data_IF_105630099277
#
_entry.id   IF_105630099277
#
_cell.length_a   1.000
_cell.length_b   1.000
_cell.length_c   1.000
_cell.angle_alpha   90.00
_cell.angle_beta   90.00
_cell.angle_gamma   90.00
#
_symmetry.space_group_name_H-M   'P 1'
#
loop_
_entity.id
_entity.type
_entity.pdbx_description
1 polymer ?
#
# COMPACT_ATOMS: atom_id res chain seq x y z
N UNK A 1 37.15 -2.59 -28.84
CA UNK A 1 36.32 -0.98 -28.43
C UNK A 1 34.86 -1.01 -28.69
N UNK A 2 34.18 -2.19 -28.62
CA UNK A 2 32.84 -2.74 -29.12
C UNK A 2 32.09 -2.61 -27.28
N UNK A 3 32.61 -3.49 -26.82
CA UNK A 3 32.27 -3.87 -25.13
C UNK A 3 32.21 -3.04 -24.31
N UNK A 4 33.00 -1.92 -24.50
CA UNK A 4 32.62 -0.89 -23.50
C UNK A 4 31.68 0.31 -23.86
N UNK A 5 31.34 0.65 -24.81
CA UNK A 5 29.61 1.16 -24.97
C UNK A 5 28.56 0.03 -24.60
N UNK A 6 28.22 -0.87 -24.77
CA UNK A 6 27.64 -1.54 -24.30
C UNK A 6 27.16 -1.51 -22.65
N UNK A 7 28.04 -2.00 -22.45
CA UNK A 7 28.19 -0.91 -20.43
C UNK A 7 27.81 0.01 -20.45
N UNK A 8 28.36 1.47 -21.04
CA UNK A 8 28.07 2.36 -20.69
C UNK A 8 26.03 2.59 -20.84
N UNK A 9 25.78 1.92 -22.05
CA UNK A 9 24.62 2.23 -22.39
C UNK A 9 23.63 1.60 -21.46
N UNK A 10 24.07 0.04 -20.87
CA UNK A 10 23.51 -0.39 -19.81
C UNK A 10 23.46 -0.21 -18.62
N UNK A 11 24.70 0.30 -18.05
CA UNK A 11 24.44 1.50 -17.37
C UNK A 11 23.85 2.80 -16.82
N UNK A 12 23.67 3.20 -18.36
CA UNK A 12 22.92 4.58 -18.30
C UNK A 12 21.27 4.17 -18.38
N UNK A 13 20.58 3.30 -18.66
CA UNK A 13 19.76 2.77 -18.83
C UNK A 13 19.24 2.42 -17.64
N UNK A 14 19.99 1.63 -16.44
CA UNK A 14 19.34 1.45 -15.10
C UNK A 14 19.54 2.96 -14.22
N UNK A 15 19.99 3.32 -14.37
CA UNK A 15 19.94 5.00 -14.15
C UNK A 15 18.63 6.24 -14.50
N UNK A 16 17.83 5.75 -15.57
CA UNK A 16 16.83 6.38 -16.06
C UNK A 16 15.73 5.47 -15.92
N UNK A 17 15.84 4.47 -15.00
CA UNK A 17 14.61 3.68 -14.61
C UNK A 17 14.06 4.87 -13.70
N UNK A 18 12.90 5.36 -13.61
CA UNK A 18 12.37 6.64 -12.84
C UNK A 18 11.76 5.79 -11.89
N UNK A 19 12.36 6.10 -10.68
CA UNK A 19 12.00 5.86 -9.46
C UNK A 19 10.59 5.71 -8.94
N UNK A 20 9.48 5.71 -9.55
CA UNK A 20 8.45 5.69 -9.72
C UNK A 20 7.92 4.07 -8.52
N UNK A 21 9.08 4.07 -7.81
CA UNK A 21 9.05 3.01 -6.93
C UNK A 21 7.95 3.18 -6.36
N UNK A 22 6.33 2.99 -6.29
CA UNK A 22 5.90 3.29 -5.34
C UNK A 22 6.25 1.93 -4.42
N UNK A 23 6.75 2.50 -3.20
CA UNK A 23 7.37 1.61 -2.19
C UNK A 23 6.77 0.85 -2.23
N UNK A 24 6.59 -0.62 -2.26
CA UNK A 24 5.89 -2.01 -0.99
C UNK A 24 6.34 -1.19 0.10
N UNK A 25 5.23 -0.93 1.12
CA UNK A 25 5.75 -0.37 2.10
C UNK A 25 6.23 -1.86 3.17
N UNK A 26 7.61 -2.15 2.65
CA UNK A 26 8.25 -2.99 3.55
C UNK A 26 8.61 -2.71 4.64
N UNK A 27 8.31 -3.69 5.84
CA UNK A 27 8.88 -2.91 7.43
C UNK A 27 10.47 -1.99 7.54
N UNK A 28 10.22 -1.06 7.27
CA UNK A 28 11.31 -0.10 7.18
C UNK A 28 12.29 0.13 7.99
N UNK A 29 11.59 -0.31 9.55
CA UNK A 29 12.74 -0.90 10.52
C UNK A 29 13.24 -2.87 10.44
N UNK A 30 12.59 -3.77 9.72
CA UNK A 30 13.65 -4.36 9.42
C UNK A 30 14.53 -4.05 8.61
N UNK A 31 14.89 -3.02 7.88
CA UNK A 31 15.65 -2.88 7.02
C UNK A 31 17.35 -2.91 8.05
N UNK A 32 16.98 -2.02 9.46
CA UNK A 32 18.22 -2.08 10.12
C UNK A 32 18.18 -3.09 11.24
N UNK A 33 17.58 -4.16 11.29
CA UNK A 33 17.69 -5.57 12.13
C UNK A 33 18.93 -6.27 11.50
N UNK A 34 19.82 -6.51 12.33
CA UNK A 34 20.83 -7.24 11.67
C UNK A 34 19.93 -8.82 12.27
N UNK A 35 20.69 -10.01 11.77
CA UNK A 35 20.13 -11.07 11.67
C UNK A 35 18.53 -11.31 11.24
N UNK A 36 18.28 -10.60 10.74
CA UNK A 36 16.59 -10.07 9.94
C UNK A 36 16.76 -11.01 8.47
N UNK A 37 16.61 -12.24 8.29
CA UNK A 37 16.24 -12.96 7.27
C UNK A 37 15.99 -12.39 5.70
N UNK A 38 14.85 -11.63 6.16
CA UNK A 38 13.50 -11.07 5.12
C UNK A 38 14.26 -9.13 4.67
N UNK A 39 15.27 -9.19 5.29
CA UNK A 39 16.32 -7.81 4.55
C UNK A 39 16.59 -7.44 3.00
N UNK A 40 16.45 -9.19 2.73
CA UNK A 40 16.75 -9.40 1.06
C UNK A 40 15.49 -8.43 0.25
N UNK A 41 14.00 -8.58 1.04
CA UNK A 41 13.21 -8.41 0.35
C UNK A 41 13.06 -6.61 -0.01
N UNK A 42 13.30 -6.41 0.48
CA UNK A 42 14.20 -4.48 0.89
C UNK A 42 15.52 -4.30 0.13
N UNK A 43 15.92 -5.19 0.11
CA UNK A 43 17.28 -4.76 -0.47
C UNK A 43 18.39 -6.43 -1.16
N UNK A 44 17.91 -6.06 -2.57
CA UNK A 44 18.51 -7.70 -3.08
C UNK A 44 19.76 -8.13 -2.87
N UNK A 45 20.64 -6.49 -2.69
CA UNK A 45 22.10 -6.99 -2.54
C UNK A 45 22.23 -7.44 -0.92
N UNK A 46 21.39 -7.08 0.09
CA UNK A 46 21.64 -8.18 1.25
C UNK A 46 21.78 -9.61 1.48
N UNK A 47 22.65 -9.80 1.82
CA UNK A 47 22.84 -11.70 2.15
C UNK A 47 22.79 -11.59 3.44
N UNK A 48 22.23 -12.63 3.75
CA UNK A 48 22.04 -12.97 5.34
C UNK A 48 23.07 -13.14 5.91
N UNK A 49 23.47 -12.55 7.26
CA UNK A 49 24.29 -12.97 8.19
C UNK A 49 24.81 -14.74 8.14
N UNK A 50 23.64 -15.32 7.85
CA UNK A 50 24.07 -17.13 8.18
C UNK A 50 23.69 -17.62 6.44
N UNK A 51 24.34 -18.47 6.40
CA UNK A 51 24.75 -19.64 5.57
C UNK A 51 23.56 -20.39 4.59
N UNK A 52 22.50 -19.87 4.93
CA UNK A 52 20.84 -20.23 4.44
C UNK A 52 19.92 -19.92 5.63
N UNK A 53 18.65 -19.71 4.84
CA UNK A 53 17.71 -19.93 5.70
C UNK A 53 16.32 -21.09 4.72
N UNK A 54 15.35 -21.02 5.66
CA UNK A 54 14.39 -21.60 4.65
C UNK A 54 13.03 -21.30 5.84
N UNK A 55 11.73 -20.66 5.54
CA UNK A 55 10.28 -20.46 6.39
C UNK A 55 9.37 -20.86 5.21
N UNK A 56 9.26 -21.39 6.00
CA UNK A 56 7.68 -22.51 5.59
C UNK A 56 6.18 -21.15 5.90
N UNK A 57 5.33 -21.87 5.50
CA UNK A 57 3.79 -21.58 5.59
C UNK A 57 3.66 -21.32 6.90
N UNK A 58 2.72 -19.60 7.17
CA UNK A 58 2.23 -19.56 8.82
C UNK A 58 3.66 -19.06 9.44
N UNK A 59 4.61 -19.42 9.45
CA UNK A 59 5.75 -18.85 10.08
C UNK A 59 6.76 -17.77 9.13
N UNK A 60 5.94 -16.93 8.23
CA UNK A 60 6.70 -16.53 7.00
C UNK A 60 6.32 -15.21 7.23
N UNK A 61 7.07 -14.08 7.18
CA UNK A 61 7.02 -12.55 7.65
C UNK A 61 5.97 -11.80 6.89
N UNK A 62 5.17 -12.02 7.87
CA UNK A 62 3.52 -10.97 7.64
C UNK A 62 3.86 -9.73 7.83
N UNK A 63 3.39 -8.76 6.45
CA UNK A 63 3.55 -7.11 7.00
C UNK A 63 2.26 -6.65 6.45
N UNK A 64 1.81 -5.10 7.27
CA UNK A 64 0.63 -4.96 7.35
C UNK A 64 0.75 -3.42 7.24
N UNK A 65 0.56 -2.56 5.71
CA UNK A 65 1.38 -1.24 6.35
C UNK A 65 -0.23 -0.49 5.70
N UNK A 66 0.03 0.24 6.13
CA UNK A 66 -1.32 1.39 5.69
C UNK A 66 -0.43 3.20 5.09
N UNK A 67 -0.98 3.77 4.34
CA UNK A 67 -0.98 4.38 3.77
C UNK A 67 -1.95 5.67 2.93
N UNK A 68 -1.21 7.06 2.92
CA UNK A 68 -2.70 7.96 2.05
C UNK A 68 -2.64 8.70 3.14
N UNK A 69 -3.27 9.91 3.02
CA UNK A 69 -3.17 11.10 3.66
C UNK A 69 -4.50 11.72 4.34
N UNK A 70 -4.55 10.05 4.85
CA UNK A 70 -5.78 10.55 6.57
C UNK A 70 -5.14 9.49 7.11
N UNK A 71 -4.88 9.76 8.99
CA UNK A 71 -4.48 8.80 9.88
C UNK A 71 -5.62 8.59 10.62
N UNK A 72 -5.30 7.96 12.10
CA UNK A 72 -6.50 7.39 12.73
C UNK A 72 -6.30 8.20 13.66
N UNK A 73 -5.63 9.46 13.86
CA UNK A 73 -5.80 11.10 13.82
C UNK A 73 -6.97 11.85 13.23
N UNK A 74 -7.34 11.60 12.34
CA UNK A 74 -8.94 12.31 11.64
C UNK A 74 -9.71 11.28 12.05
N UNK A 75 -9.62 10.79 13.03
CA UNK A 75 -11.47 9.57 13.21
C UNK A 75 -11.08 9.32 14.92
N UNK A 76 -10.26 9.43 15.70
CA UNK A 76 -10.35 9.39 16.58
C UNK A 76 -9.67 10.83 17.65
N UNK A 77 -10.52 10.84 18.58
CA UNK A 77 -9.97 12.05 19.29
C UNK A 77 -10.10 12.01 20.80
N UNK A 78 -8.95 12.79 21.64
CA UNK A 78 -9.28 12.41 23.19
C UNK A 78 -10.44 12.94 23.63
N UNK A 79 -10.77 12.38 24.80
CA UNK A 79 -12.10 13.38 25.48
C UNK A 79 -11.53 14.11 26.79
N UNK A 80 -12.27 15.16 27.28
CA UNK A 80 -11.43 16.16 29.00
C UNK A 80 -11.17 14.99 29.93
N UNK A 81 -11.87 13.51 30.04
CA UNK A 81 -11.72 12.71 30.80
C UNK A 81 -10.49 11.55 30.61
N UNK A 82 -10.19 12.11 29.59
CA UNK A 82 -8.58 10.98 29.01
C UNK A 82 -8.99 9.57 28.23
N UNK A 83 -10.76 9.30 27.91
CA UNK A 83 -10.79 8.68 27.10
C UNK A 83 -10.69 8.98 25.78
N UNK A 84 -11.05 8.56 24.55
CA UNK A 84 -11.24 8.19 23.22
C UNK A 84 -12.80 8.17 23.05
N UNK A 85 -12.55 8.79 21.39
CA UNK A 85 -14.14 8.99 21.11
C UNK A 85 -13.81 9.42 19.79
N UNK A 86 -14.85 9.32 18.95
CA UNK A 86 -14.63 9.34 17.40
C UNK A 86 -15.32 11.08 16.61
N UNK A 87 -14.88 10.83 15.45
CA UNK A 87 -15.56 12.20 15.25
C UNK A 87 -17.16 12.31 14.87
N UNK A 88 -17.64 11.12 15.05
CA UNK A 88 -19.29 11.50 15.25
C UNK A 88 -20.08 12.27 16.49
N UNK A 89 -19.20 12.23 17.55
CA UNK A 89 -19.27 12.31 18.74
C UNK A 89 -19.91 13.90 18.77
N UNK A 90 -20.49 14.26 19.47
CA UNK A 90 -20.60 16.06 19.57
C UNK A 90 -19.53 16.74 20.19
N UNK A 91 -19.28 16.29 20.96
CA UNK A 91 -17.97 17.23 21.56
C UNK A 91 -16.59 17.25 20.92
N UNK A 92 -16.27 16.69 19.46
CA UNK A 92 -15.87 17.56 18.22
C UNK A 92 -16.57 17.94 17.44
N UNK A 93 -15.59 19.20 16.92
CA UNK A 93 -16.68 20.24 16.70
C UNK A 93 -16.20 19.71 14.82
N UNK A 94 -17.38 20.24 14.30
CA UNK A 94 -16.69 20.15 12.44
C UNK A 94 -15.99 20.65 11.81
N UNK A 95 -15.20 22.39 12.56
CA UNK A 95 -14.00 23.05 12.24
C UNK A 95 -13.15 21.82 13.14
N UNK A 96 -13.08 21.04 13.99
CA UNK A 96 -11.84 20.37 14.34
C UNK A 96 -11.83 18.80 13.81
N UNK A 97 -12.87 18.51 13.22
CA UNK A 97 -12.82 17.22 11.91
C UNK A 97 -12.51 17.65 10.56
N UNK A 98 -13.21 18.60 10.42
CA UNK A 98 -12.98 18.90 8.43
C UNK A 98 -11.74 19.39 8.77
N UNK A 99 -11.15 20.61 9.58
CA UNK A 99 -9.95 20.80 9.44
C UNK A 99 -8.68 20.47 9.22
N UNK A 100 -9.12 18.49 9.26
CA UNK A 100 -8.12 18.05 9.41
C UNK A 100 -8.35 16.94 7.91
N UNK A 101 -9.47 17.63 7.35
CA UNK A 101 -9.46 16.61 5.86
C UNK A 101 -9.46 17.22 4.78
N UNK A 102 -8.95 16.84 3.55
CA UNK A 102 -8.45 17.27 2.13
C UNK A 102 -9.64 17.25 1.31
N UNK A 103 -9.78 17.31 0.64
CA UNK A 103 -10.51 17.69 -0.90
C UNK A 103 -11.04 16.65 -1.42
N UNK A 104 -9.61 15.71 -1.37
CA UNK A 104 -9.38 14.23 -2.04
C UNK A 104 -8.67 13.72 -1.24
N UNK A 105 -9.04 12.69 -0.34
CA UNK A 105 -8.78 11.79 0.90
C UNK A 105 -8.23 10.27 0.41
N UNK A 106 -7.20 9.83 0.52
CA UNK A 106 -6.73 8.47 0.19
C UNK A 106 -6.46 7.92 1.36
N UNK A 107 -7.21 6.70 1.58
CA UNK A 107 -6.52 5.35 2.73
C UNK A 107 -5.60 4.13 1.33
N UNK A 108 -4.89 3.65 1.86
CA UNK A 108 -4.62 2.53 1.37
C UNK A 108 -3.97 1.90 2.24
N UNK A 109 -4.61 0.16 2.28
CA UNK A 109 -3.87 -0.95 3.10
C UNK A 109 -3.03 -2.14 2.37
N UNK A 110 -1.67 -2.21 2.62
CA UNK A 110 -1.14 -3.55 2.21
C UNK A 110 -1.01 -4.44 3.22
N UNK A 111 -1.50 -5.46 2.51
CA UNK A 111 -1.07 -7.23 2.66
C UNK A 111 -0.12 -7.77 2.52
N UNK A 112 1.09 -7.76 2.73
CA UNK A 112 1.68 -9.08 2.00
C UNK A 112 2.60 -10.12 3.15
N UNK A 113 2.43 -11.33 2.78
CA UNK A 113 2.48 -12.33 3.70
C UNK A 113 3.61 -13.48 2.82
N UNK A 114 4.47 -13.67 3.07
CA UNK A 114 5.65 -14.36 2.17
C UNK A 114 5.53 -15.66 2.79
N UNK A 115 4.83 -16.63 1.73
CA UNK A 115 4.52 -17.90 1.65
C UNK A 115 5.03 -18.79 1.96
N UNK A 116 5.99 -18.84 1.14
CA UNK A 116 7.60 -19.39 1.55
C UNK A 116 8.51 -18.46 1.08
N UNK A 117 10.06 -18.56 1.75
CA UNK A 117 10.92 -17.90 1.42
C UNK A 117 11.98 -18.88 2.04
N UNK A 118 13.09 -18.76 0.61
CA UNK A 118 14.67 -19.37 1.21
C UNK A 118 15.64 -18.98 0.67
N UNK A 119 16.28 -19.22 1.24
CA UNK A 119 18.30 -17.92 0.77
C UNK A 119 18.94 -19.40 1.04
N UNK A 120 20.16 -19.14 0.48
CA UNK A 120 21.39 -20.30 0.07
C UNK A 120 22.78 -19.63 -0.86
N UNK A 121 23.10 -19.65 -0.01
CA UNK A 121 24.75 -19.73 -0.59
C UNK A 121 25.17 -20.87 -1.48
N UNK A 122 25.25 -20.09 -2.66
CA UNK A 122 25.54 -21.15 -3.96
C UNK A 122 25.99 -20.15 -5.18
N UNK A 123 26.67 -20.83 -6.67
CA UNK A 123 26.83 -19.97 -7.75
C UNK A 123 27.81 -18.54 -7.35
N UNK A 124 28.83 -18.88 -6.48
CA UNK A 124 29.21 -17.53 -6.50
C UNK A 124 28.78 -16.20 -5.28
N UNK A 125 27.66 -16.58 -4.68
CA UNK A 125 26.97 -14.97 -4.50
C UNK A 125 25.39 -16.24 -3.90
N UNK A 126 24.82 -15.37 -2.96
CA UNK A 126 23.26 -15.60 -2.22
C UNK A 126 22.09 -15.58 -3.23
N UNK A 127 21.56 -16.35 -3.15
CA UNK A 127 20.24 -16.78 -3.56
C UNK A 127 18.75 -16.73 -2.84
N UNK A 128 17.91 -16.37 -2.91
CA UNK A 128 16.76 -16.45 -2.66
C UNK A 128 15.50 -16.50 -3.51
N UNK A 129 14.56 -17.67 -3.10
CA UNK A 129 13.21 -18.00 -3.39
C UNK A 129 12.62 -17.40 -2.51
N UNK A 130 11.10 -16.64 -3.04
CA UNK A 130 10.25 -16.26 -2.69
C UNK A 130 8.81 -16.50 -3.40
N UNK A 131 7.90 -17.02 -2.29
CA UNK A 131 6.24 -16.66 -2.58
C UNK A 131 5.78 -15.85 -1.67
N UNK A 132 5.18 -15.17 -2.21
CA UNK A 132 4.49 -13.58 -1.19
C UNK A 132 3.24 -13.97 -2.28
N UNK A 133 2.25 -13.61 -1.11
CA UNK A 133 1.05 -13.14 -1.49
C UNK A 133 1.06 -11.45 -1.18
N UNK A 134 0.40 -11.16 -2.24
CA UNK A 134 0.09 -9.51 -2.22
C UNK A 134 -0.96 -9.12 -2.30
N UNK A 135 -1.41 -7.90 -1.16
CA UNK A 135 -2.96 -7.73 -1.01
C UNK A 135 -2.73 -6.18 -1.56
N UNK A 136 -3.48 -5.47 -1.87
CA UNK A 136 -3.61 -3.87 -1.33
C UNK A 136 -5.26 -3.70 -1.61
N UNK A 137 -5.61 -2.73 -0.88
CA UNK A 137 -7.05 -2.44 -1.07
C UNK A 137 -6.96 -0.70 -0.94
N UNK A 138 -7.55 -0.08 -1.40
CA UNK A 138 -7.12 1.52 -1.98
C UNK A 138 -8.65 2.01 -1.38
N UNK A 139 -8.99 3.01 -1.04
CA UNK A 139 -10.09 4.02 -1.22
C UNK A 139 -9.75 5.15 -1.29
N UNK A 140 -10.52 6.10 -2.36
CA UNK A 140 -10.83 7.13 -2.51
C UNK A 140 -11.74 7.91 -2.00
N UNK A 141 -12.03 8.85 -1.11
CA UNK A 141 -12.66 9.64 -0.53
C UNK A 141 -13.26 11.15 -0.81
N UNK A 142 -14.31 11.71 -1.15
CA UNK A 142 -14.01 13.19 -1.06
C UNK A 142 -14.57 13.81 -0.09
N UNK A 143 -13.95 15.06 0.17
CA UNK A 143 -14.59 15.81 1.39
C UNK A 143 -16.04 16.17 1.32
N UNK A 144 -16.97 16.31 0.45
CA UNK A 144 -18.61 16.06 0.46
C UNK A 144 -19.16 14.93 1.35
N UNK A 145 -17.89 13.61 1.17
CA UNK A 145 -18.50 12.70 2.43
C UNK A 145 -18.68 13.08 3.86
N UNK A 146 -17.42 13.81 4.09
CA UNK A 146 -16.86 13.73 5.29
C UNK A 146 -17.84 14.48 6.03
N UNK A 147 -18.04 15.78 5.34
CA UNK A 147 -18.94 16.70 5.65
C UNK A 147 -20.38 16.20 6.16
N UNK A 148 -20.83 15.66 5.19
CA UNK A 148 -21.99 14.79 4.77
C UNK A 148 -22.41 13.91 5.97
N UNK A 149 -20.92 12.91 6.25
CA UNK A 149 -20.90 12.25 7.78
C UNK A 149 -21.46 13.21 8.80
N UNK A 150 -20.18 14.50 9.11
CA UNK A 150 -20.36 14.86 10.18
C UNK A 150 -22.09 15.86 10.54
N UNK A 151 -22.07 16.63 9.75
CA UNK A 151 -22.94 17.99 9.55
C UNK A 151 -24.73 17.17 9.41
N UNK A 152 -24.61 16.31 8.05
CA UNK A 152 -25.93 15.62 8.02
C UNK A 152 -26.68 16.96 7.45
N UNK A 153 -27.55 16.43 7.61
CA UNK A 153 -29.43 16.99 7.03
C UNK A 153 -29.71 18.02 8.30
N UNK A 154 -28.49 18.44 9.20
CA UNK A 154 -28.41 20.25 10.16
C UNK A 154 -28.98 21.24 9.18
N UNK A 155 -29.96 21.19 8.38
CA UNK A 155 -30.52 22.54 7.74
C UNK A 155 -31.51 22.72 6.73
N UNK A 156 -32.29 23.66 6.25
CA UNK A 156 -33.11 23.53 5.47
C UNK A 156 -32.42 23.03 3.87
N UNK A 157 -32.59 22.38 2.93
CA UNK A 157 -32.49 21.96 1.99
C UNK A 157 -31.13 21.75 1.70
N UNK A 158 -30.34 21.15 2.48
CA UNK A 158 -29.02 20.12 2.43
C UNK A 158 -28.12 19.66 1.06
N UNK A 159 -27.93 20.12 0.23
CA UNK A 159 -27.52 19.31 -0.76
C UNK A 159 -25.93 18.49 -0.98
N UNK A 160 -25.51 17.38 -1.29
CA UNK A 160 -24.02 17.18 -1.09
C UNK A 160 -23.99 17.00 -2.81
N UNK A 161 -23.14 17.05 -3.71
CA UNK A 161 -22.29 16.95 -4.46
C UNK A 161 -21.11 15.93 -4.46
N UNK A 162 -21.31 14.84 -4.27
CA UNK A 162 -19.80 13.84 -4.20
C UNK A 162 -19.20 13.42 -5.45
N UNK A 163 -18.21 13.36 -5.75
CA UNK A 163 -17.30 12.60 -6.73
C UNK A 163 -16.32 12.03 -6.46
N UNK A 164 -15.90 10.99 -7.25
CA UNK A 164 -14.63 10.42 -7.13
C UNK A 164 -15.20 9.54 -5.55
N UNK A 165 -16.35 8.69 -5.30
CA UNK A 165 -15.64 7.52 -4.18
C UNK A 165 -15.31 6.75 -4.60
N UNK A 166 -14.09 6.63 -4.50
CA UNK A 166 -13.61 4.70 -4.96
C UNK A 166 -12.92 4.04 -3.53
N UNK A 167 -13.53 2.57 -4.10
CA UNK A 167 -12.92 1.43 -3.65
C UNK A 167 -12.09 0.75 -4.70
N UNK A 168 -10.99 0.42 -4.39
CA UNK A 168 -10.24 -0.91 -4.90
C UNK A 168 -9.56 -2.12 -4.45
N UNK A 169 -9.45 -2.84 -4.55
CA UNK A 169 -8.96 -4.57 -4.23
C UNK A 169 -7.97 -4.77 -5.25
N UNK A 170 -6.75 -5.37 -5.00
CA UNK A 170 -5.58 -6.25 -5.96
C UNK A 170 -5.21 -6.93 -5.31
N UNK A 171 -5.53 -8.43 -5.80
CA UNK A 171 -4.28 -9.79 -5.08
C UNK A 171 -3.51 -10.12 -5.89
N UNK A 172 -2.39 -10.52 -6.25
CA UNK A 172 -1.64 -11.87 -6.83
C UNK A 172 -0.72 -12.18 -5.88
N UNK A 173 -0.21 -13.26 -6.50
CA UNK A 173 1.03 -14.14 -6.18
C UNK A 173 1.78 -13.87 -6.76
N UNK A 174 2.77 -13.30 -6.08
CA UNK A 174 4.60 -13.17 -6.45
C UNK A 174 5.63 -14.08 -6.43
N UNK A 175 6.27 -14.49 -7.27
CA UNK A 175 7.75 -15.64 -7.68
C UNK A 175 8.19 -14.73 -7.54
N UNK A 176 9.29 -14.73 -6.88
CA UNK A 176 10.91 -14.38 -6.45
C UNK A 176 12.15 -14.78 -6.58
N UNK A 177 12.56 -14.83 -7.45
CA UNK A 177 14.00 -15.31 -7.56
C UNK A 177 15.80 -14.19 -7.71
N UNK A 178 16.57 -14.01 -6.54
CA UNK A 178 16.84 -12.51 -5.75
C UNK A 178 18.13 -13.23 -6.40
N UNK A 179 19.56 -12.38 -6.57
CA UNK A 179 20.60 -13.22 -6.43
C UNK A 179 21.60 -11.92 -6.45
N UNK A 180 22.62 -12.21 -5.03
CA UNK A 180 23.32 -11.14 -4.77
C UNK A 180 24.67 -11.84 -4.86
N UNK A 181 26.10 -10.73 -5.06
CA UNK A 181 27.44 -11.08 -4.92
C UNK A 181 28.14 -10.22 -4.37
N UNK A 182 29.26 -10.21 -3.88
CA UNK A 182 29.93 -9.70 -3.43
C UNK A 182 31.22 -9.04 -4.72
N UNK A 183 31.39 -8.29 -4.81
CA UNK A 183 32.25 -8.04 -6.18
C UNK A 183 33.89 -7.55 -5.59
N UNK A 184 33.68 -6.89 -4.32
CA UNK A 184 35.07 -6.75 -3.68
C UNK A 184 34.34 -7.04 -1.81
N UNK A 185 35.41 -6.63 -1.45
CA UNK A 185 35.12 -6.47 0.47
C UNK A 185 34.03 -5.11 1.05
N UNK A 186 34.32 -4.05 0.30
CA UNK A 186 33.52 -2.81 0.41
C UNK A 186 32.35 -2.82 -0.80
N UNK A 187 32.34 -3.48 -1.49
CA UNK A 187 30.87 -3.71 -2.96
C UNK A 187 30.40 -4.96 -2.85
N UNK A 188 28.63 -5.07 -2.33
CA UNK A 188 28.18 -6.10 -2.93
C UNK A 188 27.00 -5.54 -3.95
N UNK A 189 26.40 -6.46 -4.95
CA UNK A 189 25.43 -6.27 -5.62
C UNK A 189 24.35 -7.05 -5.67
N UNK A 190 23.17 -6.45 -5.84
CA UNK A 190 22.03 -7.60 -5.93
C UNK A 190 20.97 -7.30 -6.95
N UNK A 191 20.59 -8.50 -7.41
CA UNK A 191 19.23 -7.78 -8.11
C UNK A 191 18.03 -8.96 -7.88
N UNK A 192 16.70 -8.63 -8.29
CA UNK A 192 15.56 -9.88 -8.39
C UNK A 192 14.74 -9.98 -9.51
N UNK A 193 14.56 -10.89 -10.09
CA UNK A 193 13.57 -11.12 -11.02
C UNK A 193 12.13 -11.64 -9.98
N UNK A 194 11.42 -11.13 -10.81
CA UNK A 194 9.47 -11.39 -10.14
C UNK A 194 8.69 -11.46 -11.02
N UNK A 195 8.07 -12.81 -10.46
CA UNK A 195 6.81 -13.15 -12.03
C UNK A 195 5.68 -13.06 -10.97
N UNK A 196 4.77 -12.32 -11.78
CA UNK A 196 3.49 -11.90 -11.12
C UNK A 196 2.32 -12.50 -11.74
N UNK A 197 1.76 -13.34 -10.78
CA UNK A 197 0.89 -13.87 -10.87
C UNK A 197 -0.63 -13.39 -10.55
N UNK A 198 -1.39 -12.91 -11.26
CA UNK A 198 -2.75 -12.53 -10.94
C UNK A 198 -3.61 -13.18 -10.71
N UNK A 199 -4.32 -12.56 -9.37
CA UNK A 199 -5.63 -13.41 -8.72
C UNK A 199 -6.87 -12.66 -9.01
N UNK A 200 -7.11 -11.65 -7.97
CA UNK A 200 -7.98 -10.45 -7.94
C UNK A 200 -7.34 -8.94 -8.21
N UNK A 201 -8.41 -8.79 -9.25
CA UNK A 201 -8.54 -6.90 -9.31
C UNK A 201 -10.18 -6.79 -9.40
N UNK A 202 -10.66 -5.98 -8.35
CA UNK A 202 -12.13 -5.27 -8.28
C UNK A 202 -11.60 -4.00 -7.82
N UNK A 203 -12.66 -3.32 -8.72
CA UNK A 203 -12.83 -1.86 -8.50
C UNK A 203 -14.27 -1.11 -8.47
N UNK A 204 -15.03 -0.28 -7.33
CA UNK A 204 -16.29 0.19 -7.92
C UNK A 204 -15.73 1.93 -7.39
N UNK A 205 -16.14 2.44 -8.36
CA UNK A 205 -16.22 3.91 -8.45
C UNK A 205 -17.96 4.25 -8.71
N UNK A 206 -18.14 5.26 -7.82
CA UNK A 206 -19.08 6.19 -7.75
C UNK A 206 -18.96 7.59 -8.42
N UNK A 207 -19.29 8.07 -9.69
CA UNK A 207 -18.12 8.79 -10.42
C UNK A 207 -18.72 10.46 -9.55
N UNK A 208 -20.18 10.18 -9.75
CA UNK A 208 -20.90 11.21 -8.74
C UNK A 208 -22.12 10.30 -8.03
N UNK A 209 -22.36 11.23 -6.81
CA UNK A 209 -23.57 10.88 -5.57
C UNK A 209 -24.01 12.50 -5.44
N UNK A 210 -25.01 12.58 -5.54
CA UNK A 210 -26.07 13.93 -5.17
C UNK A 210 -27.11 13.13 -4.24
N UNK A 211 -26.54 13.79 -3.12
CA UNK A 211 -27.72 13.66 -1.72
C UNK A 211 -28.50 14.82 -1.45
N UNK A 212 -29.85 14.68 -1.99
CA UNK A 212 -30.67 16.30 -1.64
C UNK A 212 -31.32 15.57 0.01
N UNK A 213 -31.18 16.52 1.30
CA UNK A 213 -32.18 16.05 1.97
C UNK A 213 -32.85 17.51 2.53
N UNK A 214 -34.59 16.60 2.44
CA UNK A 214 -35.64 17.65 3.06
C UNK A 214 -36.02 17.00 3.98
N UNK A 215 -36.89 18.14 4.81
CA UNK A 215 -37.51 17.60 6.47
C UNK A 215 -38.55 16.36 5.95
N UNK A 216 -38.66 16.55 4.49
CA UNK A 216 -39.81 15.14 4.56
C UNK A 216 -39.25 13.84 3.87
N UNK A 217 -38.10 14.49 3.21
CA UNK A 217 -37.53 12.94 1.82
C UNK A 217 -36.26 12.85 2.15
N UNK A 218 -35.50 12.43 1.79
CA UNK A 218 -34.09 11.93 1.39
C UNK A 218 -33.51 11.69 -0.54
N UNK A 219 -33.45 12.42 -1.03
CA UNK A 219 -33.79 11.67 -2.83
C UNK A 219 -31.68 11.55 -3.06
N UNK A 220 -31.77 10.74 -3.40
CA UNK A 220 -30.14 10.24 -3.41
C UNK A 220 -30.33 9.85 -5.29
N UNK A 221 -29.27 10.23 -5.61
CA UNK A 221 -28.53 9.90 -7.34
C UNK A 221 -27.63 9.71 -7.49
N UNK A 222 -27.30 8.64 -8.16
CA UNK A 222 -25.77 8.50 -8.62
C UNK A 222 -25.41 7.86 -9.81
N UNK A 223 -24.40 7.67 -10.28
CA UNK A 223 -23.40 6.94 -11.10
C UNK A 223 -22.22 6.72 -11.14
N UNK A 224 -21.96 5.29 -11.44
CA UNK A 224 -20.86 4.32 -11.06
C UNK A 224 -20.27 3.37 -11.55
N UNK A 225 -19.31 2.26 -11.59
CA UNK A 225 -19.29 1.25 -12.61
C UNK A 225 -18.42 0.61 -10.83
N UNK A 226 -19.04 -0.54 -11.93
CA UNK A 226 -17.76 -1.93 -10.92
C UNK A 226 -16.80 -2.71 -11.65
N UNK A 227 -15.95 -2.99 -11.44
CA UNK A 227 -15.02 -3.96 -12.64
C UNK A 227 -14.29 -4.73 -11.48
N UNK A 228 -14.66 -6.14 -12.23
CA UNK A 228 -14.55 -7.10 -11.84
C UNK A 228 -13.40 -8.11 -12.44
N UNK A 229 -12.09 -8.38 -12.34
CA UNK A 229 -11.14 -8.95 -12.91
C UNK A 229 -10.55 -9.90 -12.60
N UNK A 230 -10.91 -11.61 -12.38
CA UNK A 230 -10.35 -12.60 -11.52
C UNK A 230 -9.74 -13.73 -13.22
N UNK A 231 -8.81 -14.39 -12.53
CA UNK A 231 -7.93 -15.56 -13.08
C UNK A 231 -8.33 -16.60 -12.65
N UNK A 232 -9.22 -17.27 -13.86
CA UNK A 232 -9.64 -18.91 -14.30
C UNK A 232 -8.50 -19.65 -13.66
#
# INVERSE_FOLDING_TARGET
>A
MKRNKIFGFLAGALLMAPAATFAQQALRSGYFLEGYEYRHVMNPAFGPDRKGFVSFPFLGNINVGMSGNMGVSNFLYKTPDGGLTTFLNESVTVSDFLGGINQNNRLAIDYNWSIFSMGFSKFGGYNTIGINLRTNVSATLPYELFEFMKVGGKGDNTVYHMENIGVSSKAYVELALGHSRDINEQWRVGGKLKFLLGGLNASAMIDRMDVEMTDEQWKVQGSGSLDLAMKD
#
